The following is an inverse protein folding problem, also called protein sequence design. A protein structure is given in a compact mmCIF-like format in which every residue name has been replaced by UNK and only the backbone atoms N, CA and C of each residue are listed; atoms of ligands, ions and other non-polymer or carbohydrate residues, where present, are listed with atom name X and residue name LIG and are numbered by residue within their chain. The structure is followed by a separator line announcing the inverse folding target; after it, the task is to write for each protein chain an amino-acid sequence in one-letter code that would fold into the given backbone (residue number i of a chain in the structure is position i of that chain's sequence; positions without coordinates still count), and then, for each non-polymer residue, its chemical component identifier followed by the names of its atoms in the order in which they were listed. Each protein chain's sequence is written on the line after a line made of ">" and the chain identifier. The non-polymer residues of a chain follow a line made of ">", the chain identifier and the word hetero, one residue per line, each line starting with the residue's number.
data_IF_547463296011
#
_entry.id   IF_547463296011
#
_cell.length_a   1.000
_cell.length_b   1.000
_cell.length_c   1.000
_cell.angle_alpha   90.00
_cell.angle_beta   90.00
_cell.angle_gamma   90.00
#
_symmetry.space_group_name_H-M   'P 1'
#
loop_
_entity.id
_entity.type
_entity.pdbx_description
1 polymer ?
#
# COMPACT_ATOMS: atom_id res chain seq x y z
N UNK A 1 39.84 13.83 20.07
CA UNK A 1 40.39 13.64 18.64
C UNK A 1 38.79 12.65 18.52
N UNK A 2 38.37 12.00 19.59
CA UNK A 2 37.18 11.12 19.22
C UNK A 2 36.07 11.47 19.16
N UNK A 3 35.54 12.63 19.72
CA UNK A 3 33.76 12.99 19.84
C UNK A 3 33.62 13.51 18.60
N UNK A 4 33.93 14.24 17.34
CA UNK A 4 33.94 14.96 16.46
C UNK A 4 33.73 14.21 15.28
N UNK A 5 34.87 12.63 15.17
CA UNK A 5 34.80 11.61 14.29
C UNK A 5 33.53 10.59 15.04
N UNK A 6 33.35 10.65 15.99
CA UNK A 6 32.24 9.57 16.35
C UNK A 6 30.66 10.35 15.55
N UNK A 7 30.66 11.65 15.73
CA UNK A 7 29.60 12.69 15.28
C UNK A 7 29.63 12.31 13.61
N UNK A 8 30.97 12.30 12.62
CA UNK A 8 30.95 12.25 11.82
C UNK A 8 30.25 10.84 11.22
N UNK A 9 30.97 9.36 11.89
CA UNK A 9 30.33 8.21 11.64
C UNK A 9 29.18 8.48 11.42
N UNK A 10 27.96 8.93 12.79
CA UNK A 10 26.52 8.80 12.52
C UNK A 10 26.29 9.32 11.67
N UNK A 11 26.75 10.61 11.24
CA UNK A 11 26.47 11.17 10.09
C UNK A 11 26.42 10.88 8.84
N UNK A 12 27.33 10.15 8.63
CA UNK A 12 27.95 9.04 7.58
C UNK A 12 27.03 8.23 7.33
N UNK A 13 26.70 7.45 8.37
CA UNK A 13 25.59 6.44 8.21
C UNK A 13 24.40 7.25 8.04
N UNK A 14 23.39 8.00 8.84
CA UNK A 14 22.65 8.56 8.85
C UNK A 14 21.76 9.66 7.10
N UNK A 15 23.21 9.71 6.76
CA UNK A 15 23.13 10.20 5.24
C UNK A 15 23.38 9.04 4.01
N UNK A 16 23.59 8.22 4.93
CA UNK A 16 23.68 6.46 3.58
C UNK A 16 22.24 5.68 3.61
N UNK A 17 21.68 6.01 5.13
CA UNK A 17 20.62 5.08 4.75
C UNK A 17 19.22 5.55 4.40
N UNK A 18 19.30 7.12 4.63
CA UNK A 18 18.24 7.73 4.42
C UNK A 18 17.73 7.72 3.00
N UNK A 19 18.73 7.89 1.96
CA UNK A 19 18.46 7.08 0.50
C UNK A 19 18.09 6.03 0.25
N UNK A 20 18.61 4.62 1.00
CA UNK A 20 18.21 3.40 1.06
C UNK A 20 16.49 3.14 1.55
N UNK A 21 16.48 3.88 2.41
CA UNK A 21 15.47 3.69 3.41
C UNK A 21 14.65 3.79 2.26
N UNK A 22 14.11 5.79 1.25
CA UNK A 22 13.17 6.09 0.53
C UNK A 22 13.25 4.84 -0.79
N UNK A 23 14.43 4.46 -1.29
CA UNK A 23 14.19 3.58 -2.53
C UNK A 23 13.24 2.05 -1.97
N UNK A 24 13.50 1.98 -0.91
CA UNK A 24 12.48 0.60 -0.53
C UNK A 24 11.38 0.75 -0.26
N UNK A 25 10.73 2.06 0.55
CA UNK A 25 9.90 2.51 0.54
C UNK A 25 9.01 2.81 -1.03
N UNK A 26 9.66 3.24 -1.95
CA UNK A 26 9.40 3.51 -3.10
C UNK A 26 9.17 2.43 -4.28
N UNK A 27 10.03 1.52 -3.23
CA UNK A 27 9.99 -0.41 -4.30
C UNK A 27 8.33 -0.75 -3.62
N UNK A 28 8.02 -0.46 -2.15
CA UNK A 28 7.16 -1.05 -1.74
C UNK A 28 5.54 -0.35 -2.29
N UNK A 29 5.37 0.91 -2.52
CA UNK A 29 4.50 1.56 -3.00
C UNK A 29 4.11 0.79 -4.47
N UNK A 30 5.25 0.51 -5.16
CA UNK A 30 5.29 0.41 -6.52
C UNK A 30 4.50 -1.20 -6.93
N UNK A 31 4.93 -1.54 -6.01
CA UNK A 31 4.33 -3.09 -5.90
C UNK A 31 3.10 -3.28 -5.26
N UNK A 32 2.48 -2.38 -4.43
CA UNK A 32 1.24 -1.99 -3.97
C UNK A 32 0.47 -1.56 -4.86
N UNK A 33 0.89 -0.49 -5.41
CA UNK A 33 -0.13 -0.06 -6.94
C UNK A 33 -0.62 -1.02 -7.45
N UNK A 34 0.99 -1.17 -8.45
CA UNK A 34 0.56 -2.53 -9.73
C UNK A 34 0.27 -3.51 -9.08
N UNK A 35 0.27 -4.02 -7.99
CA UNK A 35 -0.36 -5.38 -7.38
C UNK A 35 -1.48 -5.35 -7.38
N UNK A 36 -2.02 -3.95 -6.39
CA UNK A 36 -3.71 -3.82 -6.41
C UNK A 36 -3.81 -3.39 -8.13
N UNK A 37 -3.73 -2.89 -8.75
CA UNK A 37 -3.99 -2.58 -10.16
C UNK A 37 -4.61 -4.10 -10.85
N UNK A 38 -3.55 -4.50 -10.84
CA UNK A 38 -3.69 -6.01 -11.38
C UNK A 38 -4.75 -6.73 -10.96
N UNK A 39 -4.92 -7.05 -9.67
CA UNK A 39 -6.27 -7.51 -9.36
C UNK A 39 -7.26 -6.77 -9.67
N UNK A 40 -7.53 -5.55 -9.80
CA UNK A 40 -8.72 -5.24 -9.74
C UNK A 40 -8.89 -5.44 -11.37
N UNK A 41 -8.29 -5.43 -12.17
CA UNK A 41 -8.18 -6.21 -13.47
C UNK A 41 -9.19 -7.64 -13.87
N UNK A 42 -8.17 -8.09 -12.97
CA UNK A 42 -8.88 -9.52 -12.93
C UNK A 42 -10.07 -9.80 -11.96
N UNK A 43 -10.50 -8.84 -11.69
CA UNK A 43 -11.55 -8.78 -10.29
C UNK A 43 -12.54 -8.79 -11.66
N UNK A 44 -12.31 -7.77 -12.54
CA UNK A 44 -13.66 -7.34 -13.33
C UNK A 44 -14.17 -7.90 -14.39
N UNK A 45 -13.00 -8.97 -14.98
CA UNK A 45 -13.36 -9.53 -16.15
C UNK A 45 -14.05 -9.99 -15.97
N UNK A 46 -14.75 -11.72 -15.13
CA UNK A 46 -15.90 -12.25 -14.99
C UNK A 46 -17.09 -11.14 -15.05
N UNK A 47 -17.08 -9.89 -14.79
CA UNK A 47 -18.69 -9.12 -14.83
C UNK A 47 -18.47 -8.46 -16.49
N UNK A 48 -18.04 -8.88 -17.27
CA UNK A 48 -18.03 -8.61 -18.57
C UNK A 48 -18.77 -9.30 -19.70
N UNK A 49 -18.32 -10.45 -18.86
CA UNK A 49 -19.44 -11.52 -20.40
C UNK A 49 -20.83 -11.86 -19.16
N UNK A 50 -21.41 -11.27 -18.06
CA UNK A 50 -22.27 -11.20 -17.34
C UNK A 50 -23.79 -10.51 -18.12
N UNK A 51 -25.02 -10.76 -18.18
CA UNK A 51 -26.28 -9.84 -19.02
C UNK A 51 -26.56 -8.87 -17.78
N UNK A 52 -26.67 -9.59 -16.48
CA UNK A 52 -26.77 -8.83 -15.08
C UNK A 52 -26.28 -8.93 -14.18
N UNK A 53 -25.78 -7.83 -13.78
CA UNK A 53 -25.16 -7.56 -12.18
C UNK A 53 -26.04 -7.25 -11.11
N UNK A 54 -25.67 -8.27 -9.81
CA UNK A 54 -26.98 -8.10 -8.82
C UNK A 54 -25.98 -6.54 -8.41
N UNK A 55 -26.33 -5.81 -6.90
CA UNK A 55 -26.17 -4.77 -6.34
C UNK A 55 -24.17 -4.98 -5.76
N UNK A 56 -23.77 -6.17 -5.41
CA UNK A 56 -22.79 -6.02 -5.00
C UNK A 56 -21.28 -5.96 -6.24
N UNK A 57 -21.95 -6.56 -7.61
CA UNK A 57 -21.11 -6.72 -8.38
C UNK A 57 -21.28 -5.50 -9.24
N UNK A 58 -22.55 -4.78 -8.87
CA UNK A 58 -22.24 -2.64 -9.36
C UNK A 58 -21.45 -2.06 -8.39
N UNK A 59 -21.16 -2.63 -7.22
CA UNK A 59 -20.43 -1.59 -6.05
C UNK A 59 -18.73 -2.31 -6.35
N UNK A 60 -18.62 -3.41 -6.90
CA UNK A 60 -17.22 -3.53 -7.50
C UNK A 60 -16.83 -2.94 -8.41
N UNK A 61 -17.45 -2.74 -9.59
CA UNK A 61 -17.37 -2.50 -10.70
C UNK A 61 -16.99 -1.07 -10.41
N UNK A 62 -17.60 -0.16 -10.03
CA UNK A 62 -17.73 0.96 -9.80
C UNK A 62 -16.61 1.47 -9.02
N UNK A 63 -16.45 0.67 -8.08
CA UNK A 63 -15.02 0.99 -7.06
C UNK A 63 -13.60 1.09 -8.10
N UNK A 64 -14.11 -0.56 -8.38
CA UNK A 64 -12.38 -0.14 -9.46
C UNK A 64 -12.92 0.47 -10.54
N UNK A 65 -13.51 0.98 -11.18
CA UNK A 65 -13.05 2.21 -12.13
C UNK A 65 -12.52 3.73 -12.06
N UNK A 66 -13.09 3.55 -10.55
CA UNK A 66 -12.33 4.84 -10.20
C UNK A 66 -11.06 4.62 -9.37
N UNK A 67 -10.21 3.27 -8.98
CA UNK A 67 -9.64 2.67 -8.66
C UNK A 67 -8.47 2.92 -8.71
N UNK A 68 -8.35 1.98 -10.45
CA UNK A 68 -7.55 1.72 -11.58
C UNK A 68 -7.03 2.98 -12.14
N UNK A 69 -7.68 4.00 -12.78
CA UNK A 69 -6.95 4.91 -12.77
C UNK A 69 -6.25 5.67 -12.02
N UNK A 70 -6.68 5.51 -10.42
CA UNK A 70 -5.64 6.37 -9.35
C UNK A 70 -4.92 5.54 -8.96
N UNK A 71 -4.69 4.61 -9.02
CA UNK A 71 -4.00 3.16 -8.49
C UNK A 71 -2.53 3.36 -9.80
N UNK A 72 -2.89 3.66 -11.11
CA UNK A 72 -1.82 3.72 -12.31
C UNK A 72 -1.46 4.78 -12.28
N UNK A 73 -1.95 6.32 -11.51
CA UNK A 73 -1.36 7.07 -11.99
C UNK A 73 -0.20 7.80 -10.39
N UNK A 74 -0.70 7.06 -9.44
CA UNK A 74 0.45 6.70 -8.32
C UNK A 74 1.20 5.86 -8.85
N UNK A 75 0.96 4.31 -9.46
CA UNK A 75 2.13 3.83 -9.78
C UNK A 75 3.13 4.66 -10.92
N UNK A 76 2.76 5.69 -11.92
CA UNK A 76 3.68 6.34 -12.63
C UNK A 76 4.39 7.80 -12.11
N UNK A 77 3.65 8.24 -11.07
CA UNK A 77 4.23 9.18 -10.32
C UNK A 77 5.26 8.90 -9.76
N UNK A 78 4.68 7.55 -8.34
CA UNK A 78 6.17 6.79 -8.21
C UNK A 78 7.24 6.36 -8.63
N UNK A 79 7.16 5.83 -9.94
CA UNK A 79 8.03 5.34 -11.09
C UNK A 79 8.72 6.82 -11.32
N UNK A 80 8.49 8.17 -11.34
CA UNK A 80 8.68 8.96 -11.72
C UNK A 80 9.79 9.52 -10.57
N UNK A 81 9.44 9.48 -9.55
CA UNK A 81 10.16 10.18 -7.99
C UNK A 81 11.44 8.57 -8.21
N UNK A 82 10.98 7.44 -8.37
CA UNK A 82 12.52 6.45 -8.33
C UNK A 82 13.06 7.25 -9.43
N UNK A 83 13.05 7.65 -10.81
CA UNK A 83 13.43 7.72 -11.57
C UNK A 83 14.88 9.10 -11.37
N UNK A 84 13.73 10.16 -11.05
CA UNK A 84 14.38 11.34 -10.80
C UNK A 84 14.93 11.88 -9.14
N UNK A 85 15.01 10.74 -8.19
CA UNK A 85 15.42 10.90 -6.88
C UNK A 85 14.69 11.77 -5.76
N UNK A 86 14.00 12.54 -6.12
CA UNK A 86 13.05 13.43 -5.60
C UNK A 86 11.88 13.05 -5.35
N UNK A 87 11.51 12.81 -3.72
CA UNK A 87 9.83 12.83 -3.14
C UNK A 87 9.27 13.73 -3.38
N UNK A 88 8.19 14.16 -4.25
CA UNK A 88 7.31 14.99 -4.27
C UNK A 88 6.20 14.74 -3.11
N UNK A 89 6.75 15.58 -1.36
CA UNK A 89 5.49 15.43 -0.76
C UNK A 89 4.29 16.03 -1.05
N UNK A 90 3.24 15.77 -1.85
CA UNK A 90 2.21 16.46 -2.51
C UNK A 90 1.17 15.74 -1.60
N UNK A 91 0.32 16.55 -1.04
CA UNK A 91 -0.69 16.58 -0.09
C UNK A 91 -2.37 15.48 -1.43
N UNK A 92 -1.75 16.04 -2.27
CA UNK A 92 -2.59 15.43 -3.71
C UNK A 92 -2.80 14.17 -3.95
N UNK A 93 -1.34 13.96 -3.36
CA UNK A 93 -0.78 12.25 -4.14
C UNK A 93 -1.38 11.59 -2.71
N UNK A 94 -1.05 11.85 -1.37
CA UNK A 94 -1.37 11.29 -0.08
C UNK A 94 -2.96 11.04 0.23
N UNK A 95 -3.56 12.14 -0.47
CA UNK A 95 -5.42 12.02 -0.12
C UNK A 95 -5.52 10.93 -1.77
N UNK A 96 -5.12 11.33 -2.59
CA UNK A 96 -5.60 9.90 -3.78
C UNK A 96 -4.86 8.74 -3.15
N UNK A 97 -4.11 8.67 -2.83
CA UNK A 97 -3.46 7.30 -2.22
C UNK A 97 -4.61 6.81 -1.46
N UNK A 98 -4.79 7.42 -0.60
CA UNK A 98 -6.08 6.92 0.59
C UNK A 98 -7.60 6.04 -0.20
N UNK A 99 -7.78 7.44 -0.84
CA UNK A 99 -9.15 6.81 -2.20
C UNK A 99 -8.71 5.81 -2.44
N UNK A 100 -7.68 5.90 -3.22
CA UNK A 100 -7.59 4.53 -4.21
C UNK A 100 -7.62 3.12 -3.75
N UNK A 101 -6.48 3.37 -2.27
CA UNK A 101 -6.86 1.89 -1.35
C UNK A 101 -8.14 1.32 -1.09
N UNK A 102 -8.55 2.79 -0.13
CA UNK A 102 -9.79 2.35 0.18
C UNK A 102 -11.01 1.44 -1.00
N UNK A 103 -10.99 2.40 -2.26
CA UNK A 103 -11.61 1.70 -3.15
C UNK A 103 -11.34 0.68 -3.72
N UNK A 104 -9.85 0.15 -3.68
CA UNK A 104 -9.59 -0.94 -4.27
C UNK A 104 -10.00 -2.09 -3.51
N UNK A 105 -10.13 -1.86 -1.88
CA UNK A 105 -10.45 -2.76 -1.06
C UNK A 105 -12.12 -2.82 -0.93
N UNK A 106 -12.72 -2.00 -1.03
CA UNK A 106 -13.87 -2.15 -1.28
C UNK A 106 -14.59 -2.61 -2.36
N UNK A 107 -13.34 -2.61 -3.39
CA UNK A 107 -14.06 -3.30 -4.98
C UNK A 107 -13.54 -4.88 -4.50
N UNK A 108 -12.71 -5.32 -3.96
CA UNK A 108 -12.23 -6.40 -3.54
C UNK A 108 -13.42 -7.38 -2.92
N UNK A 109 -13.64 -6.78 -1.98
CA UNK A 109 -14.99 -7.41 -0.38
C UNK A 109 -15.76 -7.52 -1.56
N UNK A 110 -16.61 -6.55 -2.17
CA UNK A 110 -17.89 -6.44 -3.30
C UNK A 110 -17.56 -7.78 -3.98
N UNK A 111 -16.50 -7.83 -4.85
CA UNK A 111 -16.27 -9.27 -5.43
C UNK A 111 -16.14 -10.16 -4.73
N UNK A 112 -15.72 -10.40 -4.03
CA UNK A 112 -15.98 -11.65 -3.11
C UNK A 112 -17.56 -12.36 -2.70
N UNK A 113 -18.52 -10.82 -2.21
CA UNK A 113 -19.42 -10.80 -1.80
C UNK A 113 -20.30 -11.13 -2.69
N UNK A 114 -20.05 -10.72 -3.87
CA UNK A 114 -20.92 -11.76 -5.07
C UNK A 114 -21.12 -12.77 -5.33
N UNK A 115 -19.59 -13.36 -5.23
CA UNK A 115 -19.50 -14.85 -5.62
C UNK A 115 -20.29 -15.78 -4.71
N UNK A 116 -19.66 -15.21 -3.34
CA UNK A 116 -20.14 -15.82 -1.94
C UNK A 116 -20.39 -14.81 -0.73
N UNK A 117 -21.62 -14.83 0.11
CA UNK A 117 -21.50 -13.79 1.44
C UNK A 117 -20.22 -14.21 2.24
N UNK A 118 -19.94 -15.40 2.57
CA UNK A 118 -19.54 -15.77 3.63
C UNK A 118 -17.81 -15.70 2.83
N UNK A 119 -17.46 -15.64 1.33
CA UNK A 119 -16.20 -15.39 1.27
C UNK A 119 -15.98 -13.56 1.38
N UNK A 120 -17.14 -13.01 1.27
CA UNK A 120 -16.73 -11.53 1.89
C UNK A 120 -16.60 -11.18 3.25
N UNK A 121 -17.30 -11.79 3.83
CA UNK A 121 -17.16 -12.05 5.33
C UNK A 121 -15.76 -12.51 6.06
N UNK A 122 -15.24 -13.21 5.68
CA UNK A 122 -14.31 -14.28 5.55
C UNK A 122 -12.51 -13.54 5.19
N UNK A 123 -12.69 -12.51 4.21
CA UNK A 123 -11.89 -11.87 3.82
C UNK A 123 -12.09 -10.33 4.73
N UNK A 124 -13.00 -9.76 5.06
CA UNK A 124 -12.82 -8.69 6.02
C UNK A 124 -12.46 -9.16 7.43
N UNK A 125 -12.39 -10.58 8.27
CA UNK A 125 -11.94 -11.10 9.01
C UNK A 125 -10.60 -11.20 8.99
N UNK A 126 -10.13 -11.73 8.30
CA UNK A 126 -8.43 -12.49 7.81
C UNK A 126 -8.06 -10.83 7.41
N UNK A 127 -9.06 -9.75 6.76
CA UNK A 127 -8.15 -8.52 6.83
C UNK A 127 -7.82 -7.70 8.04
N UNK A 128 -8.98 -8.29 8.64
CA UNK A 128 -8.86 -7.24 10.67
C UNK A 128 -7.38 -8.18 11.37
N UNK A 129 -7.28 -9.77 11.02
CA UNK A 129 -6.88 -10.34 11.82
C UNK A 129 -4.98 -9.63 11.58
N UNK A 130 -4.86 -9.35 10.07
CA UNK A 130 -3.49 -8.99 8.94
C UNK A 130 -3.56 -7.42 9.90
N UNK A 131 -3.88 -6.49 9.76
CA UNK A 131 -3.79 -5.67 10.40
C UNK A 131 -3.35 -6.11 11.82
N UNK A 132 -4.17 -6.39 12.76
CA UNK A 132 -3.27 -6.71 13.66
C UNK A 132 -2.14 -7.27 14.27
N UNK A 133 -1.80 -8.47 13.10
CA UNK A 133 -0.38 -8.98 13.55
C UNK A 133 0.80 -7.78 12.72
N UNK A 134 0.17 -7.32 11.55
CA UNK A 134 0.99 -6.25 11.33
C UNK A 134 1.32 -5.21 12.64
N UNK A 135 0.26 -4.33 13.39
CA UNK A 135 0.68 -3.51 14.22
C UNK A 135 0.82 -4.28 15.41
N UNK A 136 1.20 -5.74 15.57
CA UNK A 136 1.82 -6.21 17.27
C UNK A 136 3.36 -6.73 16.18
N UNK A 137 3.36 -6.60 15.02
CA UNK A 137 4.95 -6.65 14.23
C UNK A 137 5.41 -5.62 14.68
N UNK A 138 5.22 -4.45 14.33
CA UNK A 138 5.44 -2.91 14.46
C UNK A 138 5.73 -2.28 15.92
N UNK A 139 4.59 -2.62 16.85
CA UNK A 139 5.25 -2.78 18.56
C UNK A 139 6.48 -3.63 18.75
N UNK A 140 6.04 -5.07 18.38
CA UNK A 140 8.04 -5.68 18.55
C UNK A 140 9.30 -4.83 18.38
N UNK A 141 9.15 -4.56 16.93
CA UNK A 141 10.10 -3.78 16.57
C UNK A 141 10.63 -2.43 17.40
N UNK A 142 9.80 -1.97 17.40
CA UNK A 142 10.57 -0.25 18.02
C UNK A 142 10.35 -0.50 19.63
N UNK A 143 10.17 -1.76 20.48
CA UNK A 143 10.40 -2.43 21.95
C UNK A 143 11.68 -3.01 21.74
N UNK A 144 12.19 -3.73 20.72
CA UNK A 144 13.48 -4.24 20.24
C UNK A 144 14.55 -3.37 19.99
N UNK A 145 14.35 -2.18 19.26
CA UNK A 145 15.24 -1.29 19.08
C UNK A 145 15.24 -0.55 20.45
N UNK A 146 14.31 -0.30 21.10
CA UNK A 146 14.56 0.63 22.32
C UNK A 146 15.05 -0.12 23.52
N UNK A 147 15.28 -1.64 23.48
CA UNK A 147 15.94 -2.23 24.03
C UNK A 147 17.40 -2.32 24.22
N UNK A 148 17.79 -2.30 22.61
CA UNK A 148 19.43 -2.13 22.21
C UNK A 148 19.84 -0.76 22.60
N UNK A 149 19.00 0.15 22.50
CA UNK A 149 19.49 1.59 23.00
C UNK A 149 19.62 2.30 24.64
N UNK A 150 19.27 0.87 25.33
CA UNK A 150 19.29 1.17 26.67
C UNK A 150 20.25 0.32 27.19
N UNK A 151 22.08 1.15 27.63
CA UNK A 151 23.22 0.67 28.41
C UNK A 151 23.10 0.08 29.22
#
# INVERSE_FOLDING_TARGET
>A
MTVEQEAQGEWLERAATEPEQQREWIRQNNLIYGGLTAIALVFVQPFLSEATLDWSARVCVLAFSVAIPLLAALLLVNSQESFRRRATDSRVVRVSQSIALLLAFVGVVAGFWHIMWIAGAAMLVSGFAAMMVHSAGYFRLERAAKATETP
#
